data_IF_791726210118
#
_entry.id   IF_791726210118
#
_cell.length_a   1.000
_cell.length_b   1.000
_cell.length_c   1.000
_cell.angle_alpha   90.00
_cell.angle_beta   90.00
_cell.angle_gamma   90.00
#
_symmetry.space_group_name_H-M   'P 1'
#
loop_
_entity.id
_entity.type
_entity.pdbx_description
1 polymer ?
#
# COMPACT_ATOMS: atom_id res chain seq x y z
N UNK A 1 5.95 3.52 44.76
CA UNK A 1 6.05 3.50 43.13
C UNK A 1 5.14 2.54 42.24
N UNK A 2 4.25 2.64 42.10
CA UNK A 2 3.00 1.80 41.13
C UNK A 2 3.59 2.18 39.26
N UNK A 3 3.77 1.16 38.68
CA UNK A 3 4.20 1.13 37.60
C UNK A 3 2.39 1.58 36.46
N UNK A 4 2.69 2.11 35.50
CA UNK A 4 1.27 2.72 35.11
C UNK A 4 1.11 1.30 33.89
N UNK A 5 0.29 0.45 34.39
CA UNK A 5 -0.33 -0.71 33.21
C UNK A 5 -0.71 0.49 31.96
N UNK A 6 -0.49 0.23 30.80
CA UNK A 6 -0.80 0.60 29.02
C UNK A 6 -1.27 -0.95 28.42
N UNK A 7 -2.22 -0.69 28.41
CA UNK A 7 -3.38 -1.43 27.75
C UNK A 7 -3.42 -0.94 26.14
N UNK A 8 -2.98 -1.75 24.99
CA UNK A 8 -3.46 -1.02 23.79
C UNK A 8 -4.36 -2.09 23.33
N UNK A 9 -5.58 -1.41 22.86
CA UNK A 9 -6.62 -2.12 22.05
C UNK A 9 -6.35 -2.12 20.28
N UNK A 10 -5.67 -2.42 19.97
CA UNK A 10 -6.03 -3.24 18.53
C UNK A 10 -6.84 -3.58 17.53
N UNK A 11 -7.86 -2.72 16.49
CA UNK A 11 -8.47 -3.21 16.04
C UNK A 11 -8.75 -2.78 15.07
N UNK A 12 -7.89 -4.51 14.30
CA UNK A 12 -8.15 -4.49 12.39
C UNK A 12 -9.23 -4.30 11.85
N UNK A 13 -9.74 -4.19 10.85
CA UNK A 13 -10.84 -4.08 9.69
C UNK A 13 -10.66 -4.49 8.70
N UNK A 14 -11.09 -5.89 8.64
CA UNK A 14 -10.69 -6.47 7.23
C UNK A 14 -12.31 -6.39 6.25
N UNK A 15 -12.07 -5.58 5.16
CA UNK A 15 -13.12 -5.88 4.12
C UNK A 15 -13.95 -7.26 4.43
N UNK A 16 -14.77 -6.86 4.82
CA UNK A 16 -15.78 -8.82 4.55
C UNK A 16 -16.62 -7.69 3.43
N UNK A 17 -17.08 -8.90 1.99
CA UNK A 17 -17.50 -8.57 0.90
C UNK A 17 -19.04 -9.02 1.50
N UNK A 18 -19.96 -8.11 1.46
CA UNK A 18 -20.92 -8.26 1.79
C UNK A 18 -22.23 -8.98 0.67
N UNK A 19 -22.53 -10.47 0.79
CA UNK A 19 -22.64 -11.51 -0.92
C UNK A 19 -24.34 -11.36 -0.13
N UNK A 20 -25.44 -10.70 -0.61
CA UNK A 20 -26.64 -10.77 -0.62
C UNK A 20 -26.99 -12.28 -1.78
N UNK A 21 -27.11 -13.29 -1.35
CA UNK A 21 -27.59 -14.30 -1.96
C UNK A 21 -28.86 -14.36 -1.84
N UNK A 22 -30.06 -13.92 -2.95
CA UNK A 22 -31.44 -13.72 -2.90
C UNK A 22 -31.60 -14.90 -4.42
N UNK A 23 -32.33 -15.77 -4.66
CA UNK A 23 -32.82 -16.60 -5.24
C UNK A 23 -34.19 -17.20 -5.35
N UNK A 24 -35.38 -17.30 -6.20
CA UNK A 24 -35.15 -17.18 -7.70
C UNK A 24 -36.32 -16.51 -8.29
N UNK A 25 -36.08 -15.71 -9.63
CA UNK A 25 -37.01 -15.78 -10.10
C UNK A 25 -37.41 -16.23 -11.65
N UNK A 26 -37.91 -16.87 -12.30
CA UNK A 26 -37.44 -17.75 -13.42
C UNK A 26 -38.38 -16.57 -14.49
N UNK A 27 -37.18 -15.96 -15.36
CA UNK A 27 -37.43 -15.49 -17.00
C UNK A 27 -36.51 -15.90 -17.53
N UNK A 28 -36.53 -16.59 -19.08
CA UNK A 28 -35.64 -16.99 -19.50
C UNK A 28 -34.83 -16.01 -19.97
N UNK A 29 -33.77 -16.38 -19.31
CA UNK A 29 -32.12 -15.51 -19.48
C UNK A 29 -31.11 -16.24 -20.19
N UNK A 30 -30.99 -15.33 -21.24
CA UNK A 30 -29.86 -15.00 -21.86
C UNK A 30 -28.51 -15.32 -20.82
N UNK A 31 -27.61 -16.44 -20.75
CA UNK A 31 -26.80 -16.77 -19.55
C UNK A 31 -26.03 -15.19 -19.93
N UNK A 32 -26.40 -14.06 -19.36
CA UNK A 32 -25.48 -12.96 -19.19
C UNK A 32 -24.04 -13.58 -17.81
N UNK A 33 -23.21 -13.60 -18.61
CA UNK A 33 -21.79 -14.67 -18.16
C UNK A 33 -21.47 -13.23 -17.49
N UNK A 34 -21.22 -13.37 -16.11
CA UNK A 34 -20.99 -12.37 -15.06
C UNK A 34 -19.19 -12.53 -15.16
N UNK A 35 -18.81 -11.89 -16.15
CA UNK A 35 -16.93 -11.57 -16.24
C UNK A 35 -17.18 -10.86 -15.01
N UNK A 36 -16.92 -11.31 -14.07
CA UNK A 36 -16.30 -10.46 -12.61
C UNK A 36 -14.98 -10.73 -12.90
N UNK A 37 -13.98 -10.46 -13.09
CA UNK A 37 -12.25 -10.97 -13.51
C UNK A 37 -12.00 -9.81 -11.69
N UNK A 38 -12.31 -10.85 -11.16
CA UNK A 38 -11.22 -10.10 -9.80
C UNK A 38 -10.18 -9.92 -9.82
N UNK A 39 -9.53 -9.18 -9.89
CA UNK A 39 -8.15 -8.57 -10.25
C UNK A 39 -7.62 -8.48 -8.46
N UNK A 40 -6.71 -9.46 -8.84
CA UNK A 40 -6.07 -9.05 -6.94
C UNK A 40 -5.03 -7.74 -7.05
N UNK A 41 -4.88 -6.93 -5.79
CA UNK A 41 -4.54 -6.01 -5.80
C UNK A 41 -2.87 -5.88 -5.61
N UNK A 42 -2.13 -5.16 -6.29
CA UNK A 42 -0.41 -5.22 -6.28
C UNK A 42 -0.02 -5.57 -4.80
N UNK A 43 1.07 -6.28 -4.49
CA UNK A 43 1.33 -5.80 -2.85
C UNK A 43 2.85 -4.72 -3.04
N UNK A 44 2.56 -3.40 -2.69
CA UNK A 44 3.79 -2.40 -2.92
C UNK A 44 4.55 -2.16 -1.37
N UNK A 45 5.72 -2.35 -1.70
CA UNK A 45 6.61 -1.83 -0.88
C UNK A 45 7.52 -0.81 -1.21
N UNK A 46 8.19 -0.14 -0.18
CA UNK A 46 8.98 0.77 0.04
C UNK A 46 10.07 1.09 1.19
N UNK A 47 11.47 1.65 0.32
CA UNK A 47 12.69 0.95 0.45
C UNK A 47 13.44 2.43 0.36
N UNK A 48 14.34 2.74 1.53
CA UNK A 48 15.78 3.63 1.48
C UNK A 48 16.92 2.73 0.88
N UNK A 49 17.84 2.99 -0.05
CA UNK A 49 18.62 2.68 -0.48
C UNK A 49 20.04 3.15 -0.52
N UNK A 50 21.47 2.22 0.08
CA UNK A 50 22.82 3.61 -0.27
C UNK A 50 23.14 2.78 -1.85
N UNK A 51 23.91 4.16 -2.15
CA UNK A 51 24.92 4.27 -3.78
C UNK A 51 24.14 3.82 -4.25
N UNK A 52 22.92 3.25 -5.09
CA UNK A 52 21.92 3.10 -5.92
C UNK A 52 20.66 2.73 -5.74
N UNK A 53 19.92 2.43 -6.62
CA UNK A 53 18.39 1.93 -6.44
C UNK A 53 18.54 0.74 -6.43
N UNK A 54 19.39 0.06 -6.60
CA UNK A 54 18.81 -1.74 -6.58
C UNK A 54 20.33 -1.72 -5.17
N UNK A 55 20.58 -0.83 -4.24
CA UNK A 55 21.75 -0.63 -3.27
C UNK A 55 21.02 -1.33 -1.87
N UNK A 56 21.96 -1.55 -1.27
CA UNK A 56 21.90 -1.50 0.00
C UNK A 56 20.49 -0.93 0.95
N UNK A 57 19.75 -2.07 1.67
CA UNK A 57 18.58 -1.02 2.52
C UNK A 57 19.56 -0.01 3.46
N UNK A 58 18.85 1.04 3.71
CA UNK A 58 19.41 2.07 4.13
C UNK A 58 18.73 1.77 5.61
N UNK A 59 20.11 1.33 7.15
CA UNK A 59 19.40 1.31 7.87
C UNK A 59 19.73 2.38 9.43
N UNK A 60 20.67 2.79 8.78
CA UNK A 60 21.65 4.43 9.11
C UNK A 60 22.11 5.01 8.49
N UNK A 61 21.73 6.50 8.24
CA UNK A 61 22.41 7.73 7.02
C UNK A 61 23.01 8.50 7.91
N UNK A 62 24.15 8.81 7.52
CA UNK A 62 25.12 10.45 8.26
C UNK A 62 24.90 11.48 7.35
N UNK A 63 24.65 12.38 8.40
CA UNK A 63 24.53 13.93 7.17
C UNK A 63 25.47 13.84 6.29
N UNK A 64 24.63 14.28 4.83
CA UNK A 64 25.35 14.51 3.56
C UNK A 64 25.03 13.46 2.99
N UNK A 65 25.12 12.22 3.15
CA UNK A 65 24.98 11.11 2.37
C UNK A 65 23.31 10.65 1.85
N UNK A 66 23.56 10.42 0.45
CA UNK A 66 22.64 10.55 -0.40
C UNK A 66 22.36 9.05 -0.21
N UNK A 67 20.51 9.32 -0.49
CA UNK A 67 19.70 7.91 -0.06
C UNK A 67 19.28 8.17 -1.32
N UNK A 68 18.73 6.67 -2.13
CA UNK A 68 17.40 6.45 -2.99
C UNK A 68 16.16 5.51 -2.54
N UNK A 69 15.10 6.30 -3.10
CA UNK A 69 14.26 5.92 -2.63
C UNK A 69 13.36 5.12 -3.72
N UNK A 70 13.15 4.03 -3.24
CA UNK A 70 12.51 2.95 -4.61
C UNK A 70 11.25 2.83 -3.60
N UNK A 71 9.72 2.77 -4.88
CA UNK A 71 8.76 2.23 -4.23
C UNK A 71 8.79 1.05 -5.84
N UNK A 72 8.16 -0.25 -5.14
CA UNK A 72 8.20 -1.16 -6.16
C UNK A 72 6.36 -1.98 -5.61
N UNK A 73 5.90 -2.01 -6.72
CA UNK A 73 4.69 -3.02 -6.67
C UNK A 73 4.93 -3.96 -7.73
N UNK A 74 4.72 -5.04 -6.77
CA UNK A 74 4.35 -6.65 -7.30
C UNK A 74 3.37 -7.15 -7.91
N UNK A 75 2.40 -7.56 -9.18
CA UNK A 75 1.73 -8.37 -9.34
C UNK A 75 1.27 -9.80 -8.69
N UNK A 76 0.78 -10.35 -8.57
CA UNK A 76 0.53 -11.70 -8.27
C UNK A 76 0.14 -12.68 -9.40
N UNK A 77 -0.21 -12.54 -10.13
CA UNK A 77 -0.69 -12.62 -11.91
C UNK A 77 0.40 -12.63 -12.93
N UNK A 78 1.49 -11.69 -12.49
CA UNK A 78 2.12 -11.10 -13.51
C UNK A 78 1.28 -10.41 -14.64
N UNK A 79 0.28 -9.41 -15.00
CA UNK A 79 -0.62 -9.50 -16.00
C UNK A 79 -0.35 -8.10 -16.25
N UNK A 80 0.44 -7.37 -15.98
CA UNK A 80 0.78 -6.07 -16.53
C UNK A 80 -0.44 -5.01 -16.04
N UNK A 81 -1.45 -5.13 -15.19
CA UNK A 81 -2.66 -4.76 -15.25
C UNK A 81 -2.70 -3.31 -14.81
N UNK A 82 -1.54 -3.62 -13.65
CA UNK A 82 -1.43 -1.97 -12.97
C UNK A 82 -0.59 -1.10 -13.37
N UNK A 83 -0.47 0.10 -12.93
CA UNK A 83 0.84 1.25 -12.86
C UNK A 83 0.87 1.89 -11.82
N UNK A 84 2.00 1.97 -11.25
CA UNK A 84 2.07 2.41 -9.97
C UNK A 84 2.49 4.39 -10.10
N UNK A 85 1.47 5.24 -9.24
CA UNK A 85 2.59 6.77 -9.52
C UNK A 85 2.31 7.19 -7.94
N UNK A 86 3.92 7.49 -8.03
CA UNK A 86 3.81 7.93 -6.23
C UNK A 86 3.63 10.05 -6.20
N UNK A 87 2.18 9.82 -5.83
CA UNK A 87 1.74 10.76 -5.81
C UNK A 87 2.43 12.10 -4.72
N UNK A 88 2.69 11.57 -3.50
CA UNK A 88 3.70 12.50 -2.67
C UNK A 88 4.33 12.37 -1.75
N UNK A 89 5.55 12.34 -1.32
CA UNK A 89 6.40 11.96 -0.28
C UNK A 89 7.11 13.21 0.36
N UNK A 90 6.64 13.09 2.02
CA UNK A 90 7.56 13.67 2.75
C UNK A 90 8.17 13.26 4.19
N UNK A 91 8.54 14.13 4.24
CA UNK A 91 9.41 13.38 6.15
C UNK A 91 8.86 14.06 7.17
N UNK A 92 8.45 13.18 8.24
CA UNK A 92 7.64 13.89 9.50
C UNK A 92 8.81 14.14 10.61
N UNK A 93 9.07 15.04 11.28
CA UNK A 93 9.81 14.49 12.64
C UNK A 93 8.87 14.27 13.94
N UNK A 94 7.34 13.96 14.02
CA UNK A 94 6.43 13.92 14.76
C UNK A 94 6.60 14.83 15.74
N UNK A 95 6.97 16.55 15.77
CA UNK A 95 6.77 17.20 16.15
C UNK A 95 6.11 18.18 15.36
N UNK A 96 5.74 18.25 14.57
CA UNK A 96 4.97 19.39 13.73
C UNK A 96 5.95 20.03 12.45
N UNK A 97 7.05 19.50 12.35
CA UNK A 97 7.90 19.71 11.13
C UNK A 97 8.07 19.05 10.22
N UNK A 98 7.31 19.55 9.00
CA UNK A 98 7.32 18.45 7.89
C UNK A 98 8.44 18.90 6.49
N UNK A 99 8.97 18.49 5.61
CA UNK A 99 9.78 18.63 4.75
C UNK A 99 9.38 17.63 3.04
N UNK A 100 8.84 18.47 2.63
CA UNK A 100 8.63 17.53 1.08
C UNK A 100 8.91 17.23 0.34
N UNK A 101 8.97 16.04 0.02
CA UNK A 101 9.95 15.75 -0.88
C UNK A 101 9.84 15.16 -1.81
N UNK A 102 8.58 14.84 -2.59
CA UNK A 102 7.24 15.33 -3.44
C UNK A 102 6.39 15.91 -3.55
N UNK A 103 6.25 16.82 -4.55
CA UNK A 103 4.95 17.54 -4.32
C UNK A 103 3.09 16.62 -5.00
N UNK A 104 2.27 17.14 -4.41
CA UNK A 104 1.09 16.94 -4.99
C UNK A 104 0.86 16.14 -6.32
N UNK A 105 1.94 16.44 -7.65
CA UNK A 105 1.83 16.43 -8.92
C UNK A 105 2.61 14.93 -9.38
N UNK A 106 3.33 14.29 -8.01
CA UNK A 106 4.32 13.50 -8.74
C UNK A 106 5.84 14.13 -9.13
#
# INVERSE_FOLDING_TARGET
>A
MTKVDQMVKIQCFYMEADKRVTVPLSVSMITTQFREKMYQMPQCAYTLRKGGPDGEIVRYATLGESVYHRWECIEVEQKDTFGMLVHSCYVDNGHGDRVDILNEKG
#
